data_IF_676683465019
#
_entry.id   IF_676683465019
#
_cell.length_a   1.000
_cell.length_b   1.000
_cell.length_c   1.000
_cell.angle_alpha   90.00
_cell.angle_beta   90.00
_cell.angle_gamma   90.00
#
_symmetry.space_group_name_H-M   'P 1'
#
loop_
_entity.id
_entity.type
_entity.pdbx_description
1 polymer ?
#
# COMPACT_ATOMS: atom_id res chain seq x y z
N UNK A 1 -0.70 -12.71 8.49
CA UNK A 1 -1.61 -11.49 7.64
C UNK A 1 -3.46 -11.67 7.48
N UNK A 2 -3.40 -12.96 6.50
CA UNK A 2 -4.65 -13.47 6.19
C UNK A 2 -5.42 -13.54 7.38
N UNK A 3 -4.96 -14.52 8.16
CA UNK A 3 -5.37 -14.90 9.52
C UNK A 3 -6.41 -14.36 10.62
N UNK A 4 -4.95 -13.36 10.15
CA UNK A 4 -5.89 -11.59 10.88
C UNK A 4 -6.75 -11.41 10.54
N UNK A 5 -6.98 -11.15 8.99
CA UNK A 5 -7.52 -10.56 8.12
C UNK A 5 -9.29 -11.31 8.37
N UNK A 6 -9.23 -12.27 8.18
CA UNK A 6 -10.10 -13.42 8.66
C UNK A 6 -10.67 -13.34 10.08
N UNK A 7 -9.93 -13.35 10.90
CA UNK A 7 -10.60 -13.02 13.14
C UNK A 7 -10.89 -11.77 12.67
N UNK A 8 -10.92 -11.00 11.74
CA UNK A 8 -11.22 -9.53 11.93
C UNK A 8 -12.55 -9.57 11.05
N UNK A 9 -12.71 -10.55 10.42
CA UNK A 9 -14.09 -10.10 9.52
C UNK A 9 -15.11 -11.00 9.93
N UNK A 10 -15.04 -11.87 10.73
CA UNK A 10 -15.48 -13.30 11.71
C UNK A 10 -17.57 -12.34 11.53
N UNK A 11 -17.37 -10.70 12.03
CA UNK A 11 -18.90 -10.30 12.22
C UNK A 11 -18.96 -10.26 10.73
N UNK A 12 -18.46 -10.30 9.91
CA UNK A 12 -19.32 -9.69 8.07
C UNK A 12 -19.97 -10.98 7.56
N UNK A 13 -21.08 -10.75 7.01
CA UNK A 13 -22.14 -12.10 6.65
C UNK A 13 -21.30 -12.73 5.48
N UNK A 14 -20.67 -11.95 4.81
CA UNK A 14 -19.93 -12.34 3.55
C UNK A 14 -18.17 -12.66 3.46
N UNK A 15 -17.78 -12.52 4.69
CA UNK A 15 -16.27 -12.83 4.69
C UNK A 15 -15.60 -11.67 4.21
N UNK A 16 -16.47 -10.63 3.54
CA UNK A 16 -15.23 -9.13 2.76
C UNK A 16 -16.43 -8.09 3.85
N UNK A 17 -15.19 -6.90 3.77
CA UNK A 17 -15.77 -5.97 4.38
C UNK A 17 -16.58 -5.05 3.94
N UNK A 18 -17.41 -5.29 2.87
CA UNK A 18 -18.96 -4.62 2.35
C UNK A 18 -19.75 -6.15 2.95
N UNK A 19 -19.35 -6.88 3.51
CA UNK A 19 -20.56 -7.54 4.66
C UNK A 19 -20.27 -7.23 5.90
N UNK A 20 -19.49 -6.12 6.68
CA UNK A 20 -19.52 -5.96 7.73
C UNK A 20 -20.75 -5.10 7.77
N UNK A 21 -21.36 -5.08 9.46
CA UNK A 21 -22.06 -3.64 9.88
C UNK A 21 -21.37 -2.51 9.70
N UNK A 22 -22.37 -1.58 9.86
CA UNK A 22 -22.07 0.01 9.88
C UNK A 22 -21.37 -0.04 10.77
N UNK A 23 -19.91 1.47 11.12
CA UNK A 23 -19.29 1.57 12.24
C UNK A 23 -18.43 0.64 12.39
N UNK A 24 -17.78 -0.48 11.65
CA UNK A 24 -17.20 -1.79 11.59
C UNK A 24 -15.87 -1.14 10.59
N UNK A 25 -16.00 0.15 10.37
CA UNK A 25 -14.53 0.71 9.58
C UNK A 25 -14.13 -0.14 8.16
N UNK A 26 -15.27 -0.63 7.34
CA UNK A 26 -14.83 -1.42 5.86
C UNK A 26 -13.66 -0.79 5.10
N UNK A 27 -13.43 0.52 5.25
CA UNK A 27 -12.50 1.27 4.37
C UNK A 27 -10.65 1.05 4.89
N UNK A 28 -11.04 0.68 6.48
CA UNK A 28 -9.59 0.16 6.93
C UNK A 28 -9.86 -1.46 6.78
N UNK A 29 -10.32 -1.63 6.42
CA UNK A 29 -10.12 -3.32 6.40
C UNK A 29 -9.88 -3.50 5.02
N UNK A 30 -10.60 -2.99 3.90
CA UNK A 30 -9.72 -2.68 2.18
C UNK A 30 -8.15 -2.19 2.86
N UNK A 31 -8.43 -1.39 3.52
CA UNK A 31 -6.59 -0.74 2.95
C UNK A 31 -5.71 -1.97 3.50
N UNK A 32 -6.28 -2.47 4.81
CA UNK A 32 -5.53 -3.41 5.14
C UNK A 32 -5.37 -5.05 3.85
N UNK A 33 -6.31 -5.10 3.68
CA UNK A 33 -6.11 -6.34 2.80
C UNK A 33 -6.06 -5.76 1.27
N UNK A 34 -5.60 -4.60 1.08
CA UNK A 34 -4.93 -4.07 -0.34
C UNK A 34 -3.30 -4.24 -0.02
N UNK A 35 -2.89 -4.33 1.19
CA UNK A 35 -1.37 -4.81 1.37
C UNK A 35 -0.90 -5.97 0.82
N UNK A 36 -1.59 -6.65 0.84
CA UNK A 36 -1.60 -8.68 0.65
C UNK A 36 -2.38 -8.93 -0.73
N UNK A 37 -3.25 -8.44 -0.64
CA UNK A 37 -4.54 -8.45 -2.28
C UNK A 37 -5.34 -7.37 -2.59
N UNK A 38 -4.84 -6.59 -3.33
CA UNK A 38 -5.00 -5.27 -3.82
C UNK A 38 -6.22 -5.45 -4.65
N UNK A 39 -5.89 -6.56 -5.35
CA UNK A 39 -7.26 -6.80 -6.68
C UNK A 39 -8.72 -7.22 -5.55
N UNK A 40 -8.49 -8.07 -4.52
CA UNK A 40 -9.81 -8.25 -3.90
C UNK A 40 -10.29 -7.37 -3.62
N UNK A 41 -9.19 -6.57 -3.17
CA UNK A 41 -9.86 -5.11 -1.92
C UNK A 41 -10.79 -4.49 -2.99
N UNK A 42 -10.24 -4.27 -4.28
CA UNK A 42 -10.65 -3.10 -5.15
C UNK A 42 -11.99 -3.89 -5.67
N UNK A 43 -12.25 -5.17 -6.15
CA UNK A 43 -13.41 -6.12 -6.54
C UNK A 43 -14.18 -5.32 -5.07
N UNK A 44 -14.08 -5.93 -3.96
CA UNK A 44 -15.02 -5.54 -3.15
C UNK A 44 -15.72 -3.86 -2.88
N UNK A 45 -14.62 -3.30 -2.73
CA UNK A 45 -14.57 -1.89 -2.67
C UNK A 45 -15.95 -1.74 -3.31
N UNK A 46 -15.44 -1.95 -5.16
CA UNK A 46 -16.56 -1.29 -6.04
C UNK A 46 -17.83 -1.89 -5.21
N UNK A 47 -17.79 -3.28 -5.10
CA UNK A 47 -19.31 -3.16 -5.33
C UNK A 47 -20.29 -2.41 -3.55
N UNK A 48 -19.55 -1.61 -3.11
CA UNK A 48 -20.47 -0.60 -2.38
C UNK A 48 -19.70 0.64 -3.21
N UNK A 49 -19.04 0.90 -3.79
CA UNK A 49 -18.52 2.38 -4.49
C UNK A 49 -18.17 3.43 -3.48
N UNK A 50 -18.62 4.27 -3.56
CA UNK A 50 -18.64 5.82 -2.62
C UNK A 50 -19.81 5.16 -1.54
N UNK A 51 -20.82 4.34 -1.79
CA UNK A 51 -22.11 4.00 -0.76
C UNK A 51 -21.22 3.41 0.87
N UNK A 52 -20.58 3.83 1.17
CA UNK A 52 -20.41 3.67 2.76
C UNK A 52 -20.15 4.52 3.55
N UNK A 53 -19.90 5.01 4.92
CA UNK A 53 -19.72 5.57 5.56
C UNK A 53 -18.16 5.35 5.98
N UNK A 54 -17.11 5.92 5.68
CA UNK A 54 -15.66 5.98 6.03
C UNK A 54 -15.77 5.88 7.57
N UNK A 55 -14.63 5.38 7.95
CA UNK A 55 -13.88 5.78 9.42
C UNK A 55 -13.84 7.40 9.81
N UNK A 56 -14.15 8.16 10.43
CA UNK A 56 -14.01 9.40 10.83
C UNK A 56 -12.79 10.13 10.59
N UNK A 57 -11.52 9.37 10.67
CA UNK A 57 -10.17 9.89 10.41
C UNK A 57 -9.85 9.32 9.29
N UNK A 58 -10.30 8.66 8.31
CA UNK A 58 -10.21 8.31 6.76
C UNK A 58 -11.55 9.53 5.90
N UNK A 59 -10.56 9.63 4.49
CA UNK A 59 -11.57 9.79 3.04
C UNK A 59 -11.60 8.72 2.28
N UNK A 60 -13.17 8.69 1.77
CA UNK A 60 -13.09 8.13 0.52
C UNK A 60 -11.86 8.05 -0.54
N UNK A 61 -11.33 9.13 -0.40
CA UNK A 61 -10.57 9.69 -1.46
C UNK A 61 -8.93 9.28 -1.15
N UNK A 62 -8.60 8.95 0.10
CA UNK A 62 -7.53 8.02 0.72
C UNK A 62 -7.80 7.13 0.77
N UNK A 63 -8.84 5.82 1.08
CA UNK A 63 -9.28 4.84 0.44
C UNK A 63 -8.56 4.38 -0.49
N UNK A 64 -9.49 5.17 -1.74
CA UNK A 64 -9.83 4.92 -2.88
C UNK A 64 -7.89 4.81 -3.62
N UNK A 65 -7.26 5.85 -3.33
CA UNK A 65 -5.49 6.26 -3.70
C UNK A 65 -5.04 4.76 -3.01
N UNK A 66 -4.99 4.80 -2.11
CA UNK A 66 -4.55 3.23 -0.69
C UNK A 66 -4.42 2.18 -1.89
N UNK A 67 -5.59 1.93 -2.15
CA UNK A 67 -6.48 0.56 -2.60
C UNK A 67 -5.15 0.52 -4.21
N UNK A 68 -5.55 1.79 -5.14
CA UNK A 68 -5.16 1.82 -6.58
C UNK A 68 -3.36 1.50 -6.71
N UNK A 69 -2.91 2.19 -5.46
CA UNK A 69 -1.47 2.63 -5.58
C UNK A 69 -0.66 0.79 -4.99
N UNK A 70 -1.57 0.53 -4.20
CA UNK A 70 -0.89 -0.89 -4.04
C UNK A 70 -1.29 -2.05 -5.07
N UNK A 71 -2.25 -1.75 -5.84
CA UNK A 71 -2.81 -2.65 -6.94
C UNK A 71 -1.49 -1.90 -8.24
N UNK A 72 -1.39 -0.97 -8.17
CA UNK A 72 -0.04 -0.57 -9.04
C UNK A 72 0.98 -1.04 -8.88
N UNK A 73 1.50 -0.83 -7.48
CA UNK A 73 3.16 -1.04 -7.58
C UNK A 73 3.31 -2.50 -6.76
N UNK A 74 2.63 -2.31 -6.01
CA UNK A 74 2.72 -4.34 -5.53
C UNK A 74 2.82 -4.31 -4.08
N UNK A 75 3.23 -5.60 -3.46
CA UNK A 75 3.44 -5.52 -2.09
C UNK A 75 4.73 -4.97 -0.87
N UNK A 76 4.76 -4.22 -0.38
CA UNK A 76 5.72 -3.56 0.84
C UNK A 76 6.66 -5.12 0.53
N UNK A 77 8.22 -4.41 0.84
CA UNK A 77 9.49 -5.38 0.93
C UNK A 77 10.52 -4.83 2.00
N UNK A 78 10.23 -3.81 1.97
CA UNK A 78 10.59 -2.44 3.24
C UNK A 78 10.04 -3.61 4.47
N UNK A 79 11.35 -3.59 5.25
CA UNK A 79 10.70 -4.26 6.83
C UNK A 79 10.82 -5.48 6.89
N UNK A 80 10.83 -6.49 5.72
CA UNK A 80 10.94 -7.99 5.86
C UNK A 80 12.06 -8.51 5.56
N UNK A 81 13.21 -7.62 5.51
CA UNK A 81 14.90 -7.77 5.43
C UNK A 81 15.30 -8.06 3.92
N UNK A 82 14.38 -8.45 2.93
CA UNK A 82 15.22 -8.84 1.73
C UNK A 82 15.60 -8.02 1.07
N UNK A 83 15.07 -6.24 1.12
CA UNK A 83 15.82 -4.99 0.73
C UNK A 83 16.01 -4.03 1.67
N UNK A 84 16.99 -3.20 2.09
CA UNK A 84 16.75 -2.14 2.62
C UNK A 84 17.84 -0.83 2.36
N UNK A 85 17.25 0.00 2.82
CA UNK A 85 17.96 1.02 2.44
C UNK A 85 19.09 2.32 3.22
N UNK A 86 19.42 2.91 2.53
CA UNK A 86 20.59 3.65 3.55
C UNK A 86 19.22 5.09 3.39
N UNK A 87 18.58 5.37 3.65
CA UNK A 87 17.66 6.46 4.10
C UNK A 87 16.14 6.32 4.24
N UNK A 88 16.01 6.92 5.23
CA UNK A 88 14.57 6.37 6.12
C UNK A 88 12.97 6.61 5.39
N UNK A 89 13.44 7.61 4.75
CA UNK A 89 11.98 7.95 3.79
C UNK A 89 11.90 7.07 2.42
N UNK A 90 12.83 5.59 1.98
CA UNK A 90 12.57 4.69 0.86
C UNK A 90 12.05 3.45 1.36
N UNK A 91 11.01 3.11 0.34
CA UNK A 91 10.49 2.06 0.18
C UNK A 91 10.50 0.89 -0.71
N UNK A 92 10.66 -0.15 -1.06
CA UNK A 92 10.42 -0.71 -1.80
C UNK A 92 9.22 -1.48 -1.80
N UNK A 93 8.91 -1.99 -3.22
CA UNK A 93 7.24 -2.92 -3.04
C UNK A 93 7.63 -3.79 -4.70
N UNK A 94 6.75 -4.83 -4.42
CA UNK A 94 7.06 -6.02 -5.22
C UNK A 94 6.22 -6.17 -6.13
N UNK A 95 5.57 -6.20 -7.19
CA UNK A 95 4.53 -6.91 -8.44
C UNK A 95 4.99 -7.62 -9.17
N UNK A 96 4.89 -9.00 -9.03
CA UNK A 96 5.65 -9.99 -9.54
C UNK A 96 7.25 -10.17 -9.99
N UNK A 97 7.13 -9.80 -10.85
CA UNK A 97 8.91 -9.71 -11.21
C UNK A 97 9.32 -8.50 -10.92
N UNK A 98 8.53 -7.19 -11.18
CA UNK A 98 8.53 -5.87 -10.94
C UNK A 98 9.17 -5.28 -9.59
N UNK A 99 10.34 -5.49 -9.35
CA UNK A 99 11.11 -4.09 -8.04
C UNK A 99 10.26 -2.78 -8.24
N UNK A 100 9.77 -2.43 -7.31
CA UNK A 100 9.72 -0.92 -7.25
C UNK A 100 10.14 0.29 -6.29
N UNK A 101 11.29 0.95 -6.33
CA UNK A 101 11.49 1.73 -5.27
C UNK A 101 11.28 3.06 -5.75
N UNK A 102 10.63 3.86 -4.39
CA UNK A 102 10.07 4.94 -4.00
C UNK A 102 10.27 5.72 -2.98
N UNK A 103 10.92 6.70 -2.86
CA UNK A 103 11.50 7.78 -2.05
C UNK A 103 11.24 8.89 -2.31
N UNK A 104 10.97 9.65 -1.12
CA UNK A 104 10.22 11.29 -0.96
C UNK A 104 12.00 12.03 -0.46
N UNK A 105 12.58 12.97 -0.94
CA UNK A 105 13.10 13.45 -0.27
C UNK A 105 12.93 14.88 0.21
N UNK A 106 13.36 14.95 1.93
CA UNK A 106 12.76 15.92 2.75
C UNK A 106 13.82 17.20 2.48
N UNK A 107 14.69 17.06 1.58
CA UNK A 107 16.32 18.33 1.70
C UNK A 107 15.83 19.03 0.41
N UNK A 108 16.56 20.14 0.98
CA UNK A 108 16.80 21.32 -0.61
C UNK A 108 17.96 20.85 -2.12
N UNK A 109 18.44 19.96 -1.62
CA UNK A 109 19.44 19.21 -2.97
C UNK A 109 19.24 17.51 -2.83
N UNK A 110 19.86 17.27 -4.13
CA UNK A 110 19.49 15.83 -4.10
C UNK A 110 20.22 15.32 -3.44
N UNK A 111 19.45 13.65 -3.16
CA UNK A 111 20.30 13.08 -2.35
C UNK A 111 19.94 11.58 -3.14
N UNK A 112 21.25 10.58 -3.33
CA UNK A 112 21.36 9.24 -3.30
C UNK A 112 21.10 8.45 -2.93
N UNK A 113 20.32 7.27 -3.25
CA UNK A 113 19.73 6.58 -1.90
C UNK A 113 20.18 4.80 -2.67
N UNK A 114 20.99 4.33 -1.59
CA UNK A 114 21.67 3.03 -2.13
C UNK A 114 20.92 1.97 -1.42
N UNK A 115 20.51 0.74 -2.15
CA UNK A 115 19.29 -0.39 -1.89
C UNK A 115 20.61 -1.92 -1.64
N UNK A 116 20.50 -2.45 -1.02
CA UNK A 116 21.04 -4.00 -0.60
C UNK A 116 21.61 -4.62 -1.59
N UNK A 117 20.16 -4.25 -2.67
CA UNK A 117 20.53 -5.37 -4.26
C UNK A 117 21.24 -4.73 -4.99
N UNK A 118 22.18 -3.57 -4.54
CA UNK A 118 22.92 -2.58 -5.57
C UNK A 118 22.13 -1.68 -6.16
N UNK A 119 20.85 -1.39 -6.18
CA UNK A 119 20.29 -0.45 -6.83
C UNK A 119 20.63 1.11 -5.84
N UNK A 120 21.00 2.01 -7.33
CA UNK A 120 21.29 3.34 -6.62
C UNK A 120 20.09 4.30 -7.17
N UNK A 121 19.60 5.30 -6.70
CA UNK A 121 18.67 6.21 -7.06
C UNK A 121 18.75 7.36 -6.77
N UNK A 122 18.78 8.84 -7.81
CA UNK A 122 19.27 10.04 -7.17
C UNK A 122 17.81 10.58 -7.21
N UNK A 123 17.60 11.17 -5.85
CA UNK A 123 16.18 11.61 -5.79
C UNK A 123 15.92 13.37 -5.80
N UNK A 124 15.34 14.14 -6.49
CA UNK A 124 15.47 15.49 -6.86
C UNK A 124 14.88 15.61 -5.17
N UNK A 125 15.35 17.24 -4.71
CA UNK A 125 14.71 17.95 -3.57
C UNK A 125 13.31 18.48 -3.45
N UNK A 126 12.80 18.37 -2.44
CA UNK A 126 11.22 18.16 -1.69
C UNK A 126 10.40 17.63 -3.16
N UNK A 127 10.73 16.65 -3.24
CA UNK A 127 9.86 15.80 -4.43
C UNK A 127 9.98 14.35 -4.49
N UNK A 128 8.95 13.33 -4.76
CA UNK A 128 9.04 11.81 -4.72
C UNK A 128 10.25 11.32 -6.19
N UNK A 129 10.76 10.31 -5.93
CA UNK A 129 10.71 9.42 -7.06
C UNK A 129 10.73 8.27 -7.02
N UNK A 130 9.89 7.74 -8.05
CA UNK A 130 9.81 6.10 -8.39
C UNK A 130 9.92 5.48 -9.63
N UNK A 131 11.48 4.17 -9.67
CA UNK A 131 11.77 3.96 -10.13
C UNK A 131 11.17 2.39 -10.38
N UNK A 132 11.47 1.36 -11.48
CA UNK A 132 11.22 -0.11 -11.28
C UNK A 132 12.12 -0.61 -12.16
N UNK A 133 12.35 -2.02 -11.77
CA UNK A 133 13.48 -2.68 -12.20
C UNK A 133 12.73 -4.27 -12.00
N UNK A 134 12.68 -4.38 -13.71
CA UNK A 134 12.04 -5.59 -13.87
C UNK A 134 13.35 -6.87 -13.61
N UNK A 135 13.26 -7.99 -13.16
CA UNK A 135 14.07 -9.27 -13.36
C UNK A 135 14.20 -9.87 -14.22
#
# INVERSE_FOLDING_TARGET
MMDYIELGLRESSNGKPSGLPEDQWRDLWWNLIAMVDPEAAIADYNTMSSNYNNEAGESKAHTYHWLHTFNKIGHIQTGTGDITSNYPAALVFKKGNTTNYLAYNFSDSSITVNYSDGKVMVVPPNDFKLESKTD
#
